data_IF_958096887746
#
_entry.id   IF_958096887746
#
_cell.length_a   1.000
_cell.length_b   1.000
_cell.length_c   1.000
_cell.angle_alpha   90.00
_cell.angle_beta   90.00
_cell.angle_gamma   90.00
#
_symmetry.space_group_name_H-M   'P 1'
#
loop_
_entity.id
_entity.type
_entity.pdbx_description
1 polymer ?
#
# COMPACT_ATOMS: atom_id res chain seq x y z
N UNK A 1 -16.94 -2.88 -13.93
CA UNK A 1 -17.67 -1.81 -13.49
C UNK A 1 -16.26 -1.54 -12.71
N UNK A 2 -15.49 0.21 -12.38
CA UNK A 2 -14.43 0.55 -11.78
C UNK A 2 -15.11 1.63 -10.82
N UNK A 3 -14.15 2.21 -9.88
CA UNK A 3 -14.71 2.96 -9.39
C UNK A 3 -14.35 4.95 -9.82
N UNK A 4 -14.81 5.47 -9.76
CA UNK A 4 -14.70 7.26 -10.65
C UNK A 4 -13.30 7.76 -10.62
N UNK A 5 -13.14 7.45 -9.10
CA UNK A 5 -11.95 8.47 -8.66
C UNK A 5 -10.96 7.18 -7.89
N UNK A 6 -10.31 6.51 -8.56
CA UNK A 6 -9.32 5.69 -8.73
C UNK A 6 -8.15 5.25 -9.73
N UNK A 7 -6.82 5.54 -9.28
CA UNK A 7 -6.00 5.21 -10.80
C UNK A 7 -5.46 3.58 -10.25
N UNK A 8 -6.20 2.65 -11.12
CA UNK A 8 -4.89 1.01 -11.03
C UNK A 8 -4.04 1.46 -11.83
N UNK A 9 -2.56 0.72 -11.01
CA UNK A 9 -1.49 0.63 -11.79
C UNK A 9 -0.87 -0.84 -11.30
N UNK A 10 -0.48 -1.47 -12.45
CA UNK A 10 0.27 -2.68 -12.61
C UNK A 10 1.66 -2.78 -13.49
N UNK A 11 2.50 -3.84 -13.39
CA UNK A 11 3.55 -3.60 -13.78
C UNK A 11 2.83 -3.99 -15.24
N UNK A 12 1.90 -4.78 -15.94
CA UNK A 12 1.47 -5.19 -17.36
C UNK A 12 -0.17 -4.42 -16.89
N UNK A 13 -0.19 -3.57 -17.97
CA UNK A 13 -1.45 -3.40 -18.28
C UNK A 13 -2.96 -3.55 -18.40
N UNK A 14 -4.07 -3.37 -18.10
CA UNK A 14 -5.51 -3.64 -18.25
C UNK A 14 -6.32 -2.76 -18.35
N UNK A 15 -6.46 -1.97 -20.30
CA UNK A 15 -7.24 -0.95 -20.28
C UNK A 15 -8.49 -1.50 -19.77
N UNK A 16 -9.67 -0.39 -19.67
CA UNK A 16 -9.03 1.07 -19.40
C UNK A 16 -8.62 1.18 -18.09
N UNK A 17 -8.80 0.13 -17.26
CA UNK A 17 -9.23 0.59 -15.52
C UNK A 17 -7.49 -0.13 -15.09
N UNK A 18 -6.71 -0.33 -15.85
CA UNK A 18 -5.15 -0.49 -15.21
C UNK A 18 -4.57 0.24 -15.96
N UNK A 19 -3.41 1.21 -15.41
CA UNK A 19 -2.42 1.33 -16.43
C UNK A 19 -1.13 1.23 -15.93
N UNK A 20 -0.25 1.22 -16.79
CA UNK A 20 1.42 0.55 -16.87
C UNK A 20 2.10 1.33 -15.45
N UNK A 21 2.76 0.86 -14.59
CA UNK A 21 3.57 1.56 -14.05
C UNK A 21 4.65 0.49 -13.20
N UNK A 22 5.54 0.71 -12.86
CA UNK A 22 6.31 -0.02 -12.03
C UNK A 22 6.01 0.42 -10.17
N UNK A 23 5.68 -0.41 -9.13
CA UNK A 23 5.13 0.39 -7.96
C UNK A 23 6.19 0.51 -6.93
N UNK A 24 7.81 0.27 -7.57
CA UNK A 24 8.80 0.66 -6.43
C UNK A 24 9.12 2.28 -7.14
N UNK A 25 8.67 2.80 -8.04
CA UNK A 25 8.88 4.17 -8.66
C UNK A 25 7.36 4.45 -9.59
N UNK A 26 6.51 5.31 -8.36
CA UNK A 26 5.58 5.10 -8.98
C UNK A 26 4.98 6.84 -10.10
N UNK A 27 4.55 7.10 -10.92
CA UNK A 27 4.55 8.13 -12.35
C UNK A 27 3.65 9.22 -11.66
N UNK A 28 3.42 9.32 -9.88
CA UNK A 28 2.79 10.55 -9.60
C UNK A 28 3.55 11.53 -8.87
N UNK A 29 3.42 12.79 -8.25
CA UNK A 29 3.92 13.61 -7.53
C UNK A 29 3.40 13.43 -6.27
N UNK A 30 4.16 13.79 -5.22
CA UNK A 30 4.16 13.62 -3.81
C UNK A 30 2.91 14.22 -3.16
N UNK A 31 2.20 13.26 -2.04
CA UNK A 31 0.66 13.56 -1.49
C UNK A 31 -0.30 14.25 -2.48
N UNK A 32 -0.26 13.28 -3.86
CA UNK A 32 -1.73 13.54 -4.66
C UNK A 32 -2.93 12.81 -4.24
N UNK A 33 -2.46 11.78 -3.36
CA UNK A 33 -3.62 10.52 -2.70
C UNK A 33 -4.02 10.67 -1.49
N UNK A 34 -5.03 10.79 -1.72
CA UNK A 34 -5.51 10.44 0.36
C UNK A 34 -5.17 8.89 0.75
N UNK A 35 -5.25 8.45 -0.22
CA UNK A 35 -5.51 6.61 0.33
C UNK A 35 -4.57 6.16 -0.41
N UNK A 36 -3.76 5.17 -0.45
CA UNK A 36 -3.19 3.85 -1.26
C UNK A 36 -3.57 2.51 -0.84
N UNK A 37 -3.86 1.50 -1.85
CA UNK A 37 -4.18 0.05 -1.43
C UNK A 37 -3.55 -0.88 -2.36
N UNK A 38 -2.92 -2.11 -1.90
CA UNK A 38 -2.05 -2.87 -2.29
C UNK A 38 -2.32 -4.39 -1.52
N UNK A 39 -2.71 -5.10 -2.35
CA UNK A 39 -2.98 -6.69 -2.03
C UNK A 39 -1.28 -7.45 -2.48
N UNK A 40 -0.68 -6.98 -3.00
CA UNK A 40 0.57 -7.46 -3.67
C UNK A 40 1.60 -7.20 -3.05
N UNK A 41 1.80 -6.85 -1.70
CA UNK A 41 2.76 -6.11 -0.76
C UNK A 41 3.93 -7.16 -0.76
N UNK A 42 3.38 -8.91 -0.35
CA UNK A 42 4.35 -9.29 -0.17
C UNK A 42 5.33 -9.94 -1.41
N UNK A 43 4.60 -9.66 -2.73
CA UNK A 43 5.28 -10.16 -3.86
C UNK A 43 6.92 -8.89 -4.16
N UNK A 44 6.16 -8.28 -3.31
CA UNK A 44 7.32 -6.94 -3.37
C UNK A 44 8.65 -7.27 -3.62
N UNK A 45 9.50 -7.13 -4.27
CA UNK A 45 11.52 -7.46 -4.40
C UNK A 45 11.69 -6.58 -3.40
N UNK A 46 11.06 -4.98 -3.13
CA UNK A 46 11.65 -4.33 -2.22
C UNK A 46 10.24 -3.56 -1.18
N UNK A 47 10.38 -4.54 -0.59
CA UNK A 47 9.24 -4.36 0.31
C UNK A 47 9.38 -2.90 0.99
N UNK A 48 10.60 -2.30 1.47
CA UNK A 48 10.90 -0.88 1.91
C UNK A 48 10.65 0.23 0.44
N UNK A 49 11.09 -0.45 -0.49
CA UNK A 49 11.10 0.99 -1.62
C UNK A 49 9.34 0.75 -1.97
N UNK A 50 8.65 -0.14 -1.72
CA UNK A 50 7.22 -0.19 -2.26
C UNK A 50 6.76 0.91 -1.18
N UNK A 51 7.25 0.43 -0.20
CA UNK A 51 6.05 0.94 1.15
C UNK A 51 6.72 2.75 1.17
N UNK A 52 7.71 2.82 0.85
CA UNK A 52 7.96 4.35 0.90
C UNK A 52 7.69 5.13 -0.74
N UNK A 53 7.10 4.32 -1.58
CA UNK A 53 6.52 4.76 -2.80
C UNK A 53 4.97 5.15 -2.38
N UNK A 54 4.61 4.02 -1.73
CA UNK A 54 2.72 4.27 -1.22
C UNK A 54 2.92 5.45 -0.25
N UNK A 55 3.83 5.75 0.83
CA UNK A 55 4.15 6.84 1.53
C UNK A 55 4.08 8.21 0.64
N UNK A 56 4.72 7.82 -0.12
CA UNK A 56 5.66 9.29 -0.88
C UNK A 56 4.17 10.08 -1.26
N UNK A 57 3.76 9.15 -2.41
CA UNK A 57 1.80 9.26 -3.00
C UNK A 57 0.61 9.51 -2.14
N UNK A 58 0.69 9.13 -0.90
CA UNK A 58 -0.01 9.39 -0.09
C UNK A 58 0.36 10.87 0.73
N UNK A 59 -0.83 11.94 0.81
CA UNK A 59 -0.49 13.06 1.67
C UNK A 59 -0.26 12.65 3.24
N UNK A 60 0.24 13.43 3.90
CA UNK A 60 0.46 13.44 5.36
C UNK A 60 -1.03 13.97 5.58
N UNK A 61 -1.07 12.71 6.54
CA UNK A 61 -2.78 12.16 7.59
C UNK A 61 -3.71 11.36 6.42
N UNK A 62 -2.66 10.82 5.50
CA UNK A 62 -3.21 9.76 4.18
C UNK A 62 -3.40 8.55 4.98
N UNK A 63 -3.96 7.41 4.06
CA UNK A 63 -3.83 6.17 4.97
C UNK A 63 -3.20 5.29 3.84
N UNK A 64 -2.41 4.46 4.23
CA UNK A 64 -1.85 3.30 3.16
C UNK A 64 -1.80 1.90 4.13
N UNK A 65 -2.72 1.07 2.81
CA UNK A 65 -3.50 0.12 3.10
C UNK A 65 -3.10 -1.18 2.48
N UNK A 66 -2.27 -2.33 3.27
CA UNK A 66 -1.60 -3.52 2.88
C UNK A 66 -2.66 -4.65 3.33
N UNK A 67 -3.26 -5.69 2.12
CA UNK A 67 -3.30 -6.64 2.38
C UNK A 67 -2.62 -7.52 2.18
N UNK A 68 -2.22 -8.73 3.28
CA UNK A 68 -1.29 -9.83 2.86
C UNK A 68 -2.06 -11.13 2.91
N UNK A 69 -1.91 -12.33 2.56
CA UNK A 69 -2.18 -13.38 3.26
C UNK A 69 -2.32 -13.69 4.59
N UNK A 70 -3.35 -14.27 5.54
CA UNK A 70 -3.85 -14.54 6.44
C UNK A 70 -2.21 -14.75 7.31
N UNK A 71 -2.13 -13.97 8.56
CA UNK A 71 -0.62 -14.06 9.17
C UNK A 71 -0.58 -13.31 10.66
N UNK A 72 -0.01 -13.87 11.28
CA UNK A 72 0.26 -13.07 12.77
C UNK A 72 1.57 -12.16 12.72
N UNK A 73 2.15 -12.10 14.12
CA UNK A 73 2.28 -11.14 14.73
C UNK A 73 4.05 -10.72 13.84
N UNK A 74 4.73 -11.67 14.02
CA UNK A 74 6.09 -11.24 13.05
C UNK A 74 5.74 -10.87 11.38
N UNK A 75 5.32 -11.29 10.73
CA UNK A 75 4.85 -11.36 9.46
C UNK A 75 4.19 -9.97 9.79
N UNK A 76 2.99 -9.11 10.38
CA UNK A 76 2.50 -8.11 10.64
C UNK A 76 3.59 -6.78 11.18
N UNK A 77 4.67 -7.14 11.98
CA UNK A 77 5.70 -6.28 12.12
C UNK A 77 6.64 -6.30 11.04
N UNK A 78 6.76 -7.90 10.35
CA UNK A 78 7.53 -7.03 8.79
C UNK A 78 6.94 -6.24 8.35
N UNK A 79 5.91 -6.24 8.04
CA UNK A 79 5.58 -5.23 7.28
C UNK A 79 4.99 -4.03 7.76
N UNK A 80 5.03 -3.77 8.80
CA UNK A 80 4.91 -2.37 10.00
C UNK A 80 6.22 -2.26 9.65
N UNK A 81 7.50 -2.64 9.69
CA UNK A 81 9.16 -2.09 9.63
C UNK A 81 9.62 -1.54 8.31
N UNK A 82 8.54 -2.16 7.59
CA UNK A 82 8.84 -1.76 5.91
C UNK A 82 8.39 -0.17 6.04
N UNK A 83 7.53 0.47 6.43
CA UNK A 83 6.80 1.67 6.90
C UNK A 83 7.74 2.50 7.36
N UNK A 84 8.69 3.80 6.64
CA UNK A 84 9.60 4.66 7.49
C UNK A 84 8.95 6.02 7.95
N UNK A 85 7.60 6.57 7.07
CA UNK A 85 7.30 7.89 7.60
C UNK A 85 5.37 7.55 7.87
N UNK A 86 5.20 6.22 8.09
CA UNK A 86 3.89 6.06 8.93
C UNK A 86 3.68 5.69 9.87
N UNK A 87 2.54 5.54 10.86
CA UNK A 87 2.07 5.14 11.47
C UNK A 87 1.53 3.90 11.88
N UNK A 88 1.56 2.72 12.97
CA UNK A 88 0.02 2.20 12.79
C UNK A 88 -1.17 2.26 13.58
N UNK A 89 -1.99 2.17 12.60
CA UNK A 89 -3.64 2.26 13.30
C UNK A 89 -4.60 1.00 13.46
N UNK A 90 -4.34 0.02 12.58
CA UNK A 90 -5.36 -1.03 12.76
C UNK A 90 -4.54 -2.47 12.06
N UNK A 91 -4.79 -4.11 12.88
CA UNK A 91 -5.05 -5.13 12.33
C UNK A 91 -5.96 -6.06 12.00
N UNK A 92 -6.33 -6.14 11.02
CA UNK A 92 -7.70 -7.04 11.22
C UNK A 92 -7.62 -8.30 9.99
N UNK A 93 -8.07 -9.49 10.19
CA UNK A 93 -8.39 -10.02 9.38
C UNK A 93 -9.80 -9.85 8.75
N UNK A 94 -9.60 -10.14 7.76
CA UNK A 94 -10.84 -9.84 6.66
C UNK A 94 -10.87 -10.74 5.37
N UNK A 95 -11.86 -10.65 4.71
CA UNK A 95 -12.19 -11.65 3.52
C UNK A 95 -12.10 -10.37 2.37
N UNK A 96 -10.96 -10.69 1.24
CA UNK A 96 -10.87 -10.45 0.24
C UNK A 96 -11.75 -11.13 -1.07
N UNK A 97 -11.74 -11.69 -1.70
CA UNK A 97 -12.30 -12.14 -3.02
C UNK A 97 -12.27 -13.45 -2.35
N UNK A 98 -13.09 -13.85 -1.25
CA UNK A 98 -13.28 -15.28 -0.88
C UNK A 98 -12.55 -15.85 -0.24
N UNK A 99 -11.02 -15.29 -0.01
CA UNK A 99 -9.51 -16.03 1.00
C UNK A 99 -9.27 -14.70 2.20
N UNK A 100 -9.16 -15.66 2.92
CA UNK A 100 -8.58 -15.05 3.92
C UNK A 100 -7.03 -14.34 4.44
N UNK A 101 -7.43 -12.75 4.67
CA UNK A 101 -6.06 -12.02 4.23
C UNK A 101 -6.11 -11.41 5.80
N UNK A 102 -4.88 -10.98 5.86
CA UNK A 102 -4.57 -9.71 7.12
C UNK A 102 -4.43 -8.46 6.33
N UNK A 103 -5.23 -7.89 6.89
CA UNK A 103 -5.48 -5.98 6.50
C UNK A 103 -4.41 -5.23 7.37
N UNK A 104 -3.51 -4.31 7.08
CA UNK A 104 -2.90 -3.94 7.87
C UNK A 104 -2.74 -2.44 7.40
N UNK A 105 -3.70 -1.34 8.20
CA UNK A 105 -3.42 0.15 8.20
C UNK A 105 -2.34 0.96 8.95
N UNK A 106 -1.82 1.51 7.78
CA UNK A 106 -0.64 2.77 8.10
C UNK A 106 -0.81 4.10 7.87
N UNK A 107 -0.66 5.22 8.63
CA UNK A 107 -1.07 6.51 8.78
C UNK A 107 0.24 7.21 8.45
N UNK A 108 0.15 8.12 6.98
CA UNK A 108 1.35 8.55 6.79
C UNK A 108 1.74 9.66 7.89
N UNK A 109 2.63 9.90 8.97
CA UNK A 109 2.76 11.72 9.74
C UNK A 109 3.42 11.69 8.75
N UNK A 110 4.11 11.67 7.86
CA UNK A 110 5.68 12.52 7.60
C UNK A 110 6.56 13.35 8.02
N UNK A 111 6.98 12.20 9.10
CA UNK A 111 8.03 11.99 9.79
C UNK A 111 9.05 11.51 9.12
N UNK A 112 10.20 12.23 8.38
CA UNK A 112 11.37 11.39 8.14
C UNK A 112 11.89 11.06 9.31
N UNK A 113 12.22 9.75 9.52
CA UNK A 113 13.10 8.65 10.46
C UNK A 113 14.20 9.26 10.00
N UNK A 114 15.07 9.88 10.74
CA UNK A 114 16.75 10.40 10.51
C UNK A 114 17.42 9.40 10.80
#
# INVERSE_FOLDING_TARGET
>A
MGLADVTGVELVESPPLVSRADPHNLPFFDGVFDFVFTAHFAEALFPSRFAAEMERVVRVGGACVVVVEECGGERVEGVKGSFGRSGFVDVRNVSLIGLKMTRIIMRNDGSQTA
#
